data_IF_475042811993
#
_entry.id   IF_475042811993
#
_cell.length_a   1.000
_cell.length_b   1.000
_cell.length_c   1.000
_cell.angle_alpha   90.00
_cell.angle_beta   90.00
_cell.angle_gamma   90.00
#
_symmetry.space_group_name_H-M   'P 1'
#
loop_
_entity.id
_entity.type
_entity.pdbx_description
1 polymer ?
#
# COMPACT_ATOMS: atom_id res chain seq x y z
N UNK A 1 16.90 3.89 0.92
CA UNK A 1 16.08 4.76 2.06
C UNK A 1 17.02 5.11 3.17
N UNK A 2 16.69 4.35 4.15
CA UNK A 2 16.99 3.90 5.63
C UNK A 2 18.85 4.39 5.31
N UNK A 3 19.81 3.44 4.76
CA UNK A 3 20.95 4.04 4.63
C UNK A 3 21.26 5.30 4.04
N UNK A 4 20.36 5.84 3.27
CA UNK A 4 20.70 7.30 2.65
C UNK A 4 20.34 7.99 4.06
N UNK A 5 19.46 7.73 4.66
CA UNK A 5 19.12 9.21 5.86
C UNK A 5 19.87 8.63 6.70
N UNK A 6 20.57 7.69 7.29
CA UNK A 6 21.44 7.26 7.81
C UNK A 6 22.89 8.12 7.87
N UNK A 7 23.44 7.90 6.22
CA UNK A 7 24.38 8.37 5.66
C UNK A 7 24.57 10.08 6.30
N UNK A 8 22.93 10.68 5.54
CA UNK A 8 22.52 12.42 5.08
C UNK A 8 22.83 12.69 6.67
N UNK A 9 22.45 11.82 7.72
CA UNK A 9 22.65 12.32 9.30
C UNK A 9 23.60 12.21 9.91
N UNK A 10 24.47 11.47 9.17
CA UNK A 10 25.83 11.08 9.79
C UNK A 10 25.56 9.72 10.60
N UNK A 11 26.13 8.82 10.14
CA UNK A 11 25.92 6.90 10.98
C UNK A 11 26.64 7.84 12.70
N UNK A 12 26.03 7.34 12.98
CA UNK A 12 25.99 6.99 14.64
C UNK A 12 27.86 6.03 14.63
N UNK A 13 28.68 6.59 15.68
CA UNK A 13 29.75 5.53 16.16
C UNK A 13 29.34 4.03 16.69
N UNK A 14 29.43 3.37 16.61
CA UNK A 14 29.54 1.94 16.62
C UNK A 14 29.11 1.45 18.28
N UNK A 15 27.77 0.97 18.44
CA UNK A 15 27.14 0.92 19.71
C UNK A 15 26.86 2.66 20.24
N UNK A 16 26.78 3.73 19.86
CA UNK A 16 26.59 4.57 20.09
C UNK A 16 24.90 5.49 19.84
N UNK A 17 23.75 4.43 18.68
CA UNK A 17 22.50 4.97 18.42
C UNK A 17 22.16 3.93 17.12
N UNK A 18 21.16 3.83 17.38
CA UNK A 18 20.40 3.08 15.93
C UNK A 18 21.44 2.74 14.52
N UNK A 19 21.38 1.70 13.78
CA UNK A 19 21.95 1.27 12.69
C UNK A 19 20.68 0.51 11.72
N UNK A 20 21.59 0.56 10.23
CA UNK A 20 20.75 0.07 9.74
C UNK A 20 21.16 -1.31 9.83
N UNK A 21 22.56 -1.70 10.09
CA UNK A 21 23.23 -2.86 10.23
C UNK A 21 22.40 -4.54 10.16
N UNK A 22 21.69 -4.36 11.46
CA UNK A 22 20.53 -5.37 11.75
C UNK A 22 19.33 -5.94 10.60
N UNK A 23 18.85 -4.93 10.12
CA UNK A 23 18.41 -5.08 8.70
C UNK A 23 19.18 -5.63 7.93
N UNK A 24 20.61 -4.93 7.41
CA UNK A 24 21.41 -5.60 6.63
C UNK A 24 21.68 -6.66 6.89
N UNK A 25 22.27 -7.41 8.01
CA UNK A 25 21.91 -8.74 8.36
C UNK A 25 21.07 -10.04 8.28
N UNK A 26 19.63 -9.29 8.17
CA UNK A 26 18.33 -10.07 8.25
C UNK A 26 18.20 -10.52 6.82
N UNK A 27 18.35 -9.33 5.41
CA UNK A 27 18.30 -9.42 4.65
C UNK A 27 18.88 -10.48 4.03
N UNK A 28 20.77 -10.16 4.43
CA UNK A 28 21.48 -10.87 3.50
C UNK A 28 21.06 -12.53 3.91
N UNK A 29 20.71 -12.94 5.31
CA UNK A 29 20.28 -14.08 5.82
C UNK A 29 18.71 -14.84 5.12
N UNK A 30 17.88 -13.53 4.61
CA UNK A 30 16.44 -14.06 3.53
C UNK A 30 17.14 -14.28 2.01
N UNK A 31 18.40 -14.11 1.57
CA UNK A 31 19.00 -14.51 0.50
C UNK A 31 19.54 -15.59 0.36
N UNK A 32 19.41 -16.61 1.64
CA UNK A 32 19.43 -17.79 1.51
C UNK A 32 18.66 -18.42 0.65
N UNK A 33 19.12 -19.58 -0.19
CA UNK A 33 18.13 -20.07 -1.37
C UNK A 33 17.06 -21.17 -0.19
N UNK A 34 17.05 -21.42 0.67
CA UNK A 34 15.96 -21.54 1.50
C UNK A 34 15.12 -20.79 2.49
N UNK A 35 15.12 -19.21 2.20
CA UNK A 35 14.58 -18.35 2.79
C UNK A 35 13.62 -17.67 1.84
N UNK A 36 13.71 -17.09 0.75
CA UNK A 36 13.26 -16.03 -0.03
C UNK A 36 12.20 -17.16 -1.32
N UNK A 37 12.87 -18.38 -0.87
CA UNK A 37 11.77 -19.48 -1.82
C UNK A 37 11.22 -19.67 -1.51
N UNK A 38 10.86 -19.82 -0.16
CA UNK A 38 9.78 -20.34 0.93
C UNK A 38 9.95 -22.06 0.90
N UNK A 39 11.20 -22.51 0.64
CA UNK A 39 11.64 -24.07 0.67
C UNK A 39 12.23 -24.68 2.44
N UNK A 40 12.04 -23.81 2.86
CA UNK A 40 12.24 -24.14 4.37
C UNK A 40 11.22 -24.69 4.79
N UNK A 41 11.13 -25.84 6.44
CA UNK A 41 10.10 -25.80 7.16
C UNK A 41 9.76 -24.30 7.97
N UNK A 42 8.59 -24.42 8.27
CA UNK A 42 7.33 -23.40 8.58
C UNK A 42 8.39 -22.39 9.73
N UNK A 43 8.43 -23.19 11.11
CA UNK A 43 9.24 -22.47 11.87
C UNK A 43 10.50 -21.90 11.72
N UNK A 44 11.23 -22.27 10.77
CA UNK A 44 12.50 -21.40 10.25
C UNK A 44 12.07 -20.54 9.29
N UNK A 45 10.94 -19.98 8.82
CA UNK A 45 10.13 -19.34 8.16
C UNK A 45 9.50 -18.17 8.79
N UNK A 46 9.28 -18.09 10.32
CA UNK A 46 8.59 -17.63 11.15
C UNK A 46 10.13 -17.07 11.86
N UNK A 47 11.15 -17.33 12.18
CA UNK A 47 12.33 -16.93 12.56
C UNK A 47 12.95 -16.13 11.19
N UNK A 48 12.94 -16.49 10.25
CA UNK A 48 13.29 -15.12 9.08
C UNK A 48 12.08 -14.00 9.00
N UNK A 49 10.94 -14.28 9.55
CA UNK A 49 10.05 -13.23 9.39
C UNK A 49 10.53 -12.38 10.74
N UNK A 50 10.87 -12.90 12.40
CA UNK A 50 11.68 -12.65 13.38
C UNK A 50 12.27 -11.88 13.10
N UNK A 51 13.50 -11.85 12.41
CA UNK A 51 14.55 -11.33 12.01
C UNK A 51 14.58 -10.21 11.17
N UNK A 52 13.84 -10.22 10.66
CA UNK A 52 13.30 -8.93 9.70
C UNK A 52 12.61 -7.89 9.93
N UNK A 53 11.77 -8.34 10.97
CA UNK A 53 10.70 -7.48 11.82
C UNK A 53 11.69 -6.50 12.96
N UNK A 54 12.93 -7.17 13.48
CA UNK A 54 13.51 -6.84 14.43
C UNK A 54 14.31 -6.05 13.70
N UNK A 55 15.09 -6.37 12.62
CA UNK A 55 15.81 -5.54 11.86
C UNK A 55 15.41 -4.40 11.21
N UNK A 56 13.91 -4.53 10.62
CA UNK A 56 13.10 -3.42 10.29
C UNK A 56 12.90 -2.12 11.21
N UNK A 57 12.28 -2.53 12.57
CA UNK A 57 12.08 -1.94 13.49
C UNK A 57 13.43 -0.76 14.31
N UNK A 58 14.47 -1.85 13.92
CA UNK A 58 15.41 -0.53 14.01
C UNK A 58 16.02 0.50 12.77
N UNK A 59 15.83 -0.56 11.45
CA UNK A 59 15.59 0.73 10.47
C UNK A 59 14.99 1.90 10.77
N UNK A 60 13.27 1.34 11.00
CA UNK A 60 12.83 2.29 11.47
C UNK A 60 13.15 3.78 12.60
N UNK A 61 13.97 3.42 13.11
CA UNK A 61 14.25 4.27 14.65
C UNK A 61 15.29 4.84 13.78
N UNK A 62 16.01 4.57 13.31
CA UNK A 62 17.34 5.40 11.88
C UNK A 62 16.04 6.02 10.98
N UNK A 63 15.34 5.97 10.49
CA UNK A 63 14.95 7.05 9.58
C UNK A 63 14.25 7.95 10.40
N UNK A 64 13.52 7.83 11.92
CA UNK A 64 13.05 8.91 12.49
C UNK A 64 13.92 9.60 13.40
N UNK A 65 15.03 8.60 13.72
CA UNK A 65 15.87 10.11 14.40
C UNK A 65 17.07 10.79 12.95
N UNK A 66 16.91 10.53 11.83
CA UNK A 66 17.38 11.08 10.75
C UNK A 66 16.17 12.11 10.51
N UNK A 67 15.04 12.10 10.20
CA UNK A 67 14.37 13.10 9.97
C UNK A 67 14.18 14.36 10.93
N UNK A 68 14.22 13.42 12.69
CA UNK A 68 14.33 14.58 13.75
C UNK A 68 15.42 15.89 13.22
N UNK A 69 16.68 15.17 12.50
CA UNK A 69 17.78 16.26 13.02
C UNK A 69 17.36 16.70 11.30
N UNK A 70 17.06 16.38 10.32
CA UNK A 70 16.45 16.86 8.92
C UNK A 70 15.76 18.07 9.01
N UNK A 71 14.77 17.88 9.88
CA UNK A 71 13.89 19.02 10.09
C UNK A 71 14.73 20.07 10.81
N UNK A 72 15.02 19.84 11.62
CA UNK A 72 15.41 20.73 12.88
C UNK A 72 16.85 21.05 13.37
N UNK A 73 17.27 21.43 12.19
CA UNK A 73 19.03 22.03 12.28
C UNK A 73 20.08 22.33 13.21
N UNK A 74 19.14 23.60 14.04
CA UNK A 74 19.37 24.31 14.70
C UNK A 74 19.67 23.71 16.51
N UNK A 75 19.12 22.65 16.49
CA UNK A 75 19.54 21.66 17.69
C UNK A 75 20.74 20.52 17.29
N UNK A 76 21.84 20.92 18.20
CA UNK A 76 22.83 19.93 18.56
C UNK A 76 21.58 18.24 18.13
N UNK A 77 21.83 17.68 17.35
CA UNK A 77 21.40 16.55 17.02
C UNK A 77 21.06 15.52 18.25
N UNK A 78 20.64 15.70 18.93
CA UNK A 78 20.69 14.48 20.05
C UNK A 78 19.34 13.75 20.07
N UNK A 79 19.64 12.62 19.59
CA UNK A 79 18.83 11.53 19.29
C UNK A 79 17.69 11.88 20.40
N UNK A 80 16.66 12.35 20.06
CA UNK A 80 15.10 12.53 20.45
C UNK A 80 14.05 12.24 19.73
N UNK A 81 13.83 10.83 20.67
CA UNK A 81 13.43 9.35 20.31
C UNK A 81 11.49 10.07 19.55
N UNK A 82 11.08 10.70 20.03
CA UNK A 82 9.62 11.04 20.07
C UNK A 82 9.10 12.31 18.65
N UNK A 83 9.91 12.14 17.51
CA UNK A 83 8.76 12.71 16.64
C UNK A 83 8.66 12.24 15.19
N UNK A 84 8.85 11.04 14.86
CA UNK A 84 8.21 10.73 13.66
C UNK A 84 8.00 8.66 14.33
N UNK A 85 6.64 8.75 13.51
CA UNK A 85 6.52 7.67 13.74
C UNK A 85 5.73 6.96 11.83
N UNK A 86 6.03 5.69 11.71
CA UNK A 86 5.63 4.81 10.46
C UNK A 86 5.15 3.67 10.65
N UNK A 87 4.09 3.49 9.44
CA UNK A 87 2.77 3.24 9.01
C UNK A 87 3.15 1.35 8.44
N UNK A 88 3.41 0.30 8.60
CA UNK A 88 4.02 -0.19 7.54
C UNK A 88 2.88 -1.43 6.94
N UNK A 89 1.97 -1.24 7.91
CA UNK A 89 0.89 -2.08 7.84
C UNK A 89 -0.60 -1.52 7.25
N UNK A 90 -0.35 -0.29 6.38
CA UNK A 90 -0.78 0.29 5.06
C UNK A 90 -1.71 -0.87 4.38
N UNK A 91 -1.19 -1.48 4.32
CA UNK A 91 -1.78 -2.75 3.57
C UNK A 91 -3.23 -3.20 3.80
N UNK A 92 -3.61 -3.16 5.30
CA UNK A 92 -4.30 -3.72 5.87
C UNK A 92 -4.87 -2.38 6.59
N UNK A 93 -5.10 -1.25 6.21
CA UNK A 93 -5.55 -0.17 6.30
C UNK A 93 -5.21 0.67 8.06
N UNK A 94 -4.04 -0.31 8.52
CA UNK A 94 -3.78 0.14 9.83
C UNK A 94 -2.33 1.25 10.29
N UNK A 95 -2.77 2.47 10.46
CA UNK A 95 -2.00 3.84 10.51
C UNK A 95 -2.17 4.21 11.89
N UNK A 96 -2.01 4.16 13.19
CA UNK A 96 -2.45 4.82 14.37
C UNK A 96 -2.11 6.35 14.12
N UNK A 97 -1.40 6.69 13.42
CA UNK A 97 -0.81 7.85 13.58
C UNK A 97 -2.03 9.01 12.77
N UNK A 98 -2.45 8.49 11.86
CA UNK A 98 -3.18 9.11 10.84
C UNK A 98 -4.57 8.92 11.06
N UNK A 99 -4.73 7.99 12.48
CA UNK A 99 -6.65 7.57 12.80
C UNK A 99 -7.28 8.15 13.80
N UNK A 100 -6.60 9.81 13.95
CA UNK A 100 -6.83 10.92 14.55
C UNK A 100 -8.20 11.19 14.37
N UNK A 101 -8.69 12.20 15.72
CA UNK A 101 -10.06 12.77 14.95
C UNK A 101 -9.45 14.37 15.38
N UNK A 102 -9.20 15.01 13.72
CA UNK A 102 -9.47 16.34 13.45
C UNK A 102 -10.05 17.72 14.45
N UNK A 103 -11.32 16.92 14.75
CA UNK A 103 -12.18 18.05 15.48
C UNK A 103 -11.51 18.98 16.44
N UNK A 104 -10.18 18.72 16.98
CA UNK A 104 -10.31 18.92 18.39
C UNK A 104 -8.87 19.94 17.72
N UNK A 105 -8.62 20.58 16.54
CA UNK A 105 -7.87 21.26 15.84
C UNK A 105 -6.44 20.78 15.76
N UNK A 106 -6.57 19.66 15.94
CA UNK A 106 -5.29 18.74 15.53
C UNK A 106 -4.81 18.79 14.31
N UNK A 107 -3.82 18.64 13.89
CA UNK A 107 -3.25 18.56 12.80
C UNK A 107 -2.30 17.31 12.77
N UNK A 108 -2.00 16.36 11.43
CA UNK A 108 -1.07 15.24 11.12
C UNK A 108 -0.44 15.90 9.76
N UNK A 109 0.92 15.91 10.55
CA UNK A 109 1.81 16.17 9.78
C UNK A 109 2.81 14.83 8.86
N UNK A 110 2.51 14.73 7.97
CA UNK A 110 3.31 13.89 6.80
C UNK A 110 4.63 13.88 6.38
N UNK A 111 5.73 13.55 6.43
CA UNK A 111 6.84 13.90 5.35
C UNK A 111 7.14 12.49 4.51
N UNK A 112 7.16 13.35 3.42
CA UNK A 112 7.47 12.11 2.31
C UNK A 112 8.89 12.22 1.75
N UNK A 113 9.65 11.13 1.77
CA UNK A 113 11.10 10.70 1.54
C UNK A 113 10.57 10.40 -0.04
N UNK A 114 11.58 11.00 -0.95
CA UNK A 114 12.00 10.28 -2.23
C UNK A 114 13.24 9.75 -2.04
N UNK A 115 13.77 8.31 -2.18
CA UNK A 115 14.83 7.78 -2.44
C UNK A 115 15.47 7.80 -3.50
N UNK A 116 15.35 8.32 -4.55
CA UNK A 116 15.49 7.82 -6.25
C UNK A 116 16.22 9.32 -6.24
N UNK A 117 17.27 9.24 -7.47
CA UNK A 117 17.72 9.97 -7.71
C UNK A 117 17.01 11.42 -8.84
N UNK A 118 15.83 10.89 -8.73
CA UNK A 118 14.99 11.84 -9.84
C UNK A 118 13.64 12.62 -9.46
N UNK A 119 13.07 13.70 -9.40
CA UNK A 119 11.52 14.05 -9.12
C UNK A 119 10.78 12.61 -9.70
N UNK A 120 10.14 12.67 -7.88
CA UNK A 120 8.81 11.45 -8.02
C UNK A 120 7.39 12.39 -8.06
N UNK A 121 6.88 12.39 -8.65
CA UNK A 121 4.94 12.99 -8.47
C UNK A 121 3.95 11.70 -8.16
N UNK A 122 3.56 11.44 -7.38
CA UNK A 122 3.50 9.81 -6.72
C UNK A 122 2.17 10.08 -5.91
N UNK A 123 0.93 9.02 -5.77
CA UNK A 123 -0.16 9.60 -4.49
C UNK A 123 0.14 8.78 -3.17
N UNK A 124 0.13 9.58 -2.51
CA UNK A 124 -0.22 8.84 -1.21
C UNK A 124 -1.33 8.69 -0.78
N UNK A 125 -1.42 7.53 -0.06
CA UNK A 125 -2.94 6.98 0.71
C UNK A 125 -2.67 6.44 1.55
N UNK A 126 -3.61 7.21 2.97
CA UNK A 126 -3.46 6.81 3.94
C UNK A 126 -5.13 6.58 4.90
N UNK A 127 -5.30 5.88 6.12
CA UNK A 127 -6.40 5.15 6.53
C UNK A 127 -6.97 6.89 7.21
N UNK A 128 -7.90 7.52 7.41
CA UNK A 128 -8.73 8.42 8.38
C UNK A 128 -9.59 7.99 8.81
N UNK A 129 -10.48 8.40 9.60
CA UNK A 129 -11.59 8.80 10.65
C UNK A 129 -12.55 9.64 10.07
N UNK A 130 -12.05 10.44 9.70
CA UNK A 130 -12.74 12.29 9.96
C UNK A 130 -13.25 12.30 7.92
N UNK A 131 -14.48 12.72 7.81
CA UNK A 131 -14.77 12.97 6.36
C UNK A 131 -14.42 14.22 5.92
N UNK A 132 -14.07 15.12 6.90
CA UNK A 132 -13.98 16.82 6.92
C UNK A 132 -12.20 16.93 6.88
N UNK A 133 -11.53 16.75 5.85
CA UNK A 133 -10.39 17.02 5.53
C UNK A 133 -9.75 17.53 4.50
N UNK A 134 -8.46 17.87 4.59
CA UNK A 134 -8.20 19.02 3.61
C UNK A 134 -6.35 18.33 3.86
N UNK A 135 -5.91 18.83 2.75
CA UNK A 135 -4.46 18.36 2.79
C UNK A 135 -3.84 19.36 1.95
N UNK A 136 -3.35 20.25 2.87
CA UNK A 136 -1.71 21.45 2.21
C UNK A 136 -0.44 21.06 2.73
N UNK A 137 0.27 21.84 1.16
CA UNK A 137 2.00 21.38 1.19
C UNK A 137 2.55 22.21 2.20
N UNK A 138 3.86 22.36 2.42
CA UNK A 138 4.80 23.37 3.07
C UNK A 138 4.58 24.78 2.69
N UNK A 139 3.93 25.17 1.81
CA UNK A 139 3.96 26.65 1.37
C UNK A 139 2.31 26.90 1.93
N UNK A 140 1.45 25.89 2.75
CA UNK A 140 -0.07 26.51 2.47
C UNK A 140 -0.94 26.61 1.82
N UNK A 141 -0.61 25.75 0.55
CA UNK A 141 -1.28 25.79 -0.99
C UNK A 141 -2.17 24.45 -0.47
N UNK A 142 -3.40 24.37 -0.62
CA UNK A 142 -4.07 23.03 -0.94
C UNK A 142 -3.87 21.95 -1.75
N UNK A 143 -4.09 20.73 -1.62
CA UNK A 143 -3.33 20.03 -2.78
C UNK A 143 -4.57 19.20 -2.49
N UNK A 144 -4.33 18.74 -4.09
CA UNK A 144 -5.83 17.71 -4.60
C UNK A 144 -5.89 17.20 -4.12
N UNK A 145 -7.15 16.53 -3.41
CA UNK A 145 -7.08 14.98 -2.45
C UNK A 145 -8.48 14.12 -2.83
N UNK A 146 -8.16 13.20 -2.56
CA UNK A 146 -9.81 12.09 -2.94
C UNK A 146 -10.19 11.31 -1.70
N UNK A 147 -11.29 11.37 -1.37
CA UNK A 147 -11.56 10.33 -0.30
C UNK A 147 -12.30 9.19 -1.09
N UNK A 148 -11.55 8.00 -0.23
CA UNK A 148 -12.65 6.50 -0.59
C UNK A 148 -13.17 5.77 0.26
N UNK A 149 -13.86 4.87 0.00
CA UNK A 149 -13.88 4.00 1.15
C UNK A 149 -13.02 2.75 1.71
N UNK A 150 -13.15 2.60 2.77
CA UNK A 150 -12.19 1.21 2.81
C UNK A 150 -13.20 -0.26 2.74
N UNK A 151 -13.02 -0.97 1.82
CA UNK A 151 -13.82 -2.07 1.40
C UNK A 151 -14.14 -2.87 2.65
N UNK A 152 -15.27 -3.25 3.09
CA UNK A 152 -15.27 -4.53 3.82
C UNK A 152 -14.20 -5.25 4.31
N UNK A 153 -13.87 -6.03 3.01
CA UNK A 153 -12.90 -6.91 2.85
C UNK A 153 -11.43 -6.55 3.68
N UNK A 154 -10.93 -4.86 3.43
CA UNK A 154 -9.89 -4.72 4.04
C UNK A 154 -9.89 -4.39 5.85
N UNK A 155 -11.25 -4.27 5.89
CA UNK A 155 -11.76 -3.85 7.55
C UNK A 155 -11.66 -5.49 8.13
N UNK A 156 -12.30 -6.05 7.26
CA UNK A 156 -12.18 -7.81 8.28
C UNK A 156 -10.49 -8.18 7.89
N UNK A 157 -9.50 -7.83 6.92
CA UNK A 157 -8.35 -7.98 7.74
C UNK A 157 -7.56 -7.34 8.17
N UNK A 158 -7.99 -6.10 8.62
CA UNK A 158 -7.51 -5.59 9.69
C UNK A 158 -8.07 -5.81 10.99
N UNK A 159 -8.94 -6.49 11.01
CA UNK A 159 -9.20 -7.06 12.41
C UNK A 159 -8.89 -8.29 12.43
N UNK A 160 -8.46 -9.30 11.55
CA UNK A 160 -7.74 -9.98 12.09
C UNK A 160 -6.28 -10.01 12.05
N UNK A 161 -5.34 -9.33 11.41
CA UNK A 161 -4.09 -9.45 10.96
C UNK A 161 -3.64 -8.09 12.06
N UNK A 162 -4.00 -7.22 12.30
CA UNK A 162 -3.92 -6.37 14.01
C UNK A 162 -3.64 -7.14 14.95
N UNK A 163 -4.48 -7.85 15.33
CA UNK A 163 -4.38 -8.79 16.35
C UNK A 163 -3.28 -9.75 16.44
N UNK A 164 -3.42 -10.22 15.20
CA UNK A 164 -2.43 -11.20 15.17
C UNK A 164 -0.61 -11.05 14.96
N UNK A 165 -0.60 -9.56 14.47
CA UNK A 165 0.60 -9.16 14.82
C UNK A 165 1.64 -8.32 16.12
N UNK A 166 0.30 -7.55 16.33
CA UNK A 166 0.33 -6.50 17.23
C UNK A 166 -0.04 -7.24 18.44
N UNK A 167 -0.77 -8.35 18.60
CA UNK A 167 -1.16 -8.84 20.01
C UNK A 167 -2.27 -7.91 20.69
N UNK A 168 -2.84 -7.16 19.97
CA UNK A 168 -4.09 -6.74 20.71
C UNK A 168 -4.98 -6.26 19.19
N UNK A 169 -6.45 -6.36 19.58
CA UNK A 169 -7.53 -5.14 18.66
C UNK A 169 -7.22 -4.15 18.66
N UNK A 170 -7.86 -3.12 17.44
CA UNK A 170 -7.50 -2.03 16.97
C UNK A 170 -8.84 -1.21 17.41
N UNK A 171 -9.02 -0.38 18.35
CA UNK A 171 -9.92 0.54 18.96
C UNK A 171 -10.31 1.18 17.95
N UNK A 172 -9.72 1.73 17.06
CA UNK A 172 -10.41 2.53 16.08
C UNK A 172 -10.85 1.70 14.43
N UNK A 173 -11.55 2.59 14.09
CA UNK A 173 -11.90 1.36 12.71
C UNK A 173 -11.93 2.73 11.82
N UNK A 174 -10.91 3.09 11.37
CA UNK A 174 -11.11 4.21 9.57
C UNK A 174 -11.86 4.04 8.84
N UNK A 175 -12.53 4.65 8.53
CA UNK A 175 -13.59 4.37 6.90
C UNK A 175 -13.25 4.82 5.85
N UNK A 176 -12.51 5.90 5.66
CA UNK A 176 -11.92 6.64 4.23
C UNK A 176 -10.28 6.32 4.32
N UNK A 177 -9.97 6.08 3.06
CA UNK A 177 -8.89 6.48 2.75
C UNK A 177 -8.44 7.83 2.26
N UNK A 178 -7.65 8.55 2.38
CA UNK A 178 -7.30 9.77 2.14
C UNK A 178 -6.14 9.40 1.00
N UNK A 179 -6.49 9.90 -0.11
CA UNK A 179 -5.47 9.97 -1.21
C UNK A 179 -4.99 11.47 -1.68
N UNK A 180 -3.83 11.74 -1.78
CA UNK A 180 -3.62 13.44 -2.19
C UNK A 180 -2.10 12.95 -3.14
N UNK A 181 -1.42 13.97 -4.19
CA UNK A 181 -0.41 13.86 -4.66
C UNK A 181 0.54 14.46 -4.36
N UNK A 182 1.65 13.72 -4.04
CA UNK A 182 2.96 14.04 -3.33
C UNK A 182 3.91 14.82 -4.69
N UNK A 183 4.80 15.70 -4.67
CA UNK A 183 5.60 16.08 -5.96
C UNK A 183 6.91 15.70 -4.42
N UNK A 184 8.23 15.13 -4.74
CA UNK A 184 9.21 15.22 -4.14
C UNK A 184 10.04 15.28 -4.95
N UNK A 185 10.84 16.34 -4.52
CA UNK A 185 12.85 16.08 -5.42
C UNK A 185 13.52 15.01 -5.09
N UNK A 186 14.55 14.52 -6.31
CA UNK A 186 15.26 13.88 -5.66
C UNK A 186 16.18 13.86 -4.60
N UNK A 187 16.16 12.76 -3.67
CA UNK A 187 17.28 12.20 -2.76
C UNK A 187 16.14 12.94 -1.72
N UNK A 188 15.09 13.89 -1.59
CA UNK A 188 14.57 14.84 -0.81
C UNK A 188 13.46 14.37 -0.01
N UNK A 189 12.81 14.77 0.74
CA UNK A 189 11.72 14.98 1.45
C UNK A 189 10.41 16.31 1.19
N UNK A 190 9.56 16.21 1.40
CA UNK A 190 8.32 17.52 1.02
C UNK A 190 7.39 17.19 2.40
N UNK A 191 6.56 18.05 3.02
CA UNK A 191 5.83 18.16 4.09
C UNK A 191 4.55 18.64 4.07
N UNK A 192 3.29 17.30 4.12
CA UNK A 192 2.10 17.74 3.60
C UNK A 192 1.28 17.74 5.18
N UNK A 193 0.18 18.50 5.34
CA UNK A 193 -0.25 19.18 6.47
C UNK A 193 -1.59 18.17 6.57
N UNK A 194 -2.41 17.31 6.89
CA UNK A 194 -4.01 16.88 7.07
C UNK A 194 -4.57 17.89 8.22
N UNK A 195 -5.53 18.57 7.73
CA UNK A 195 -6.49 19.00 9.22
C UNK A 195 -7.46 19.13 8.84
N UNK A 196 -8.66 19.90 9.50
CA UNK A 196 -9.94 20.00 9.14
C UNK A 196 -10.12 20.70 7.95
N UNK A 197 -10.97 20.09 7.02
CA UNK A 197 -11.37 20.76 5.88
C UNK A 197 -12.42 20.88 5.57
N UNK A 198 -13.12 21.10 4.54
CA UNK A 198 -14.72 21.30 3.45
C UNK A 198 -15.31 19.91 3.75
N UNK A 199 -16.46 19.32 3.92
CA UNK A 199 -17.26 18.20 3.66
C UNK A 199 -16.60 17.67 1.92
N UNK A 200 -16.43 16.65 1.95
CA UNK A 200 -16.08 15.79 0.73
C UNK A 200 -17.54 14.92 0.14
N UNK A 201 -17.80 15.02 -0.85
CA UNK A 201 -18.84 14.39 -1.57
C UNK A 201 -17.85 13.35 -2.33
N UNK A 202 -18.25 11.65 -2.10
CA UNK A 202 -17.71 10.49 -2.51
C UNK A 202 -18.73 10.20 -3.64
N UNK A 203 -17.97 10.17 -4.29
CA UNK A 203 -18.85 9.79 -5.99
C UNK A 203 -18.58 8.43 -6.25
N UNK A 204 -19.88 7.66 -5.87
CA UNK A 204 -19.79 6.27 -6.03
C UNK A 204 -21.01 6.35 -7.04
N UNK A 205 -20.33 5.70 -8.03
CA UNK A 205 -21.25 5.90 -9.39
C UNK A 205 -21.90 4.17 -9.59
N UNK A 206 -23.19 4.07 -9.71
CA UNK A 206 -23.68 2.40 -10.16
C UNK A 206 -23.65 1.78 -11.06
N UNK A 207 -24.60 0.82 -11.69
CA UNK A 207 -24.25 0.45 -12.63
C UNK A 207 -24.56 0.96 -13.96
N UNK A 208 -23.55 0.95 -15.15
CA UNK A 208 -23.90 0.83 -16.03
C UNK A 208 -23.19 -0.14 -17.13
N UNK A 209 -24.31 -0.86 -18.39
CA UNK A 209 -23.95 -1.91 -19.29
C UNK A 209 -22.46 -2.12 -19.47
N UNK A 210 -21.87 -0.48 -19.75
CA UNK A 210 -20.71 -0.82 -20.15
C UNK A 210 -20.01 0.44 -19.12
N UNK A 211 -18.55 0.64 -18.96
CA UNK A 211 -18.01 1.59 -17.66
C UNK A 211 -16.58 1.64 -18.09
N UNK A 212 -16.42 2.72 -17.72
CA UNK A 212 -14.95 3.37 -18.50
C UNK A 212 -14.72 4.19 -16.94
N UNK A 213 -13.33 3.74 -16.86
CA UNK A 213 -12.60 4.44 -15.99
C UNK A 213 -10.99 5.08 -16.35
N UNK A 214 -10.39 5.87 -15.76
CA UNK A 214 -9.00 6.17 -15.99
C UNK A 214 -9.90 7.33 -16.62
N UNK A 215 -9.41 8.65 -16.38
CA UNK A 215 -9.86 9.90 -16.87
C UNK A 215 -8.45 10.58 -17.85
N UNK A 216 -7.27 10.29 -18.28
CA UNK A 216 -6.17 10.37 -18.51
C UNK A 216 -6.00 9.76 -19.65
N UNK A 217 -4.86 9.61 -20.18
CA UNK A 217 -4.65 8.45 -21.53
C UNK A 217 -5.04 7.46 -21.39
N UNK A 218 -4.38 6.26 -20.24
CA UNK A 218 -5.29 5.43 -19.88
C UNK A 218 -6.66 5.05 -19.45
N UNK A 219 -7.61 4.08 -20.25
CA UNK A 219 -8.97 3.87 -19.97
C UNK A 219 -9.09 2.67 -20.34
N UNK A 220 -9.32 2.31 -19.22
CA UNK A 220 -10.32 0.51 -18.79
C UNK A 220 -11.48 0.54 -19.32
N UNK A 221 -12.20 -0.36 -20.04
CA UNK A 221 -13.31 -0.55 -20.36
C UNK A 221 -13.91 -1.86 -19.68
N UNK A 222 -14.70 -1.82 -19.10
CA UNK A 222 -15.66 -3.01 -17.88
C UNK A 222 -17.09 -3.23 -18.50
N UNK A 223 -17.48 -3.87 -18.49
CA UNK A 223 -18.81 -4.69 -19.57
C UNK A 223 -19.88 -5.63 -18.21
N UNK A 224 -20.93 -5.77 -18.41
CA UNK A 224 -21.82 -6.46 -17.79
C UNK A 224 -21.12 -6.43 -16.54
N UNK A 225 -22.81 -7.36 -15.59
CA UNK A 225 -22.82 -7.15 -14.04
C UNK A 225 -21.90 -7.45 -13.10
N UNK A 226 -21.20 -8.45 -13.71
CA UNK A 226 -19.70 -9.07 -12.78
C UNK A 226 -18.29 -7.90 -12.81
N UNK A 227 -18.58 -6.89 -13.92
CA UNK A 227 -17.42 -5.94 -14.28
C UNK A 227 -16.32 -6.58 -14.52
N UNK A 228 -16.52 -7.23 -16.04
CA UNK A 228 -15.53 -7.91 -16.78
C UNK A 228 -14.54 -7.01 -17.09
N UNK A 229 -13.32 -6.87 -17.02
CA UNK A 229 -12.60 -5.95 -18.13
C UNK A 229 -12.41 -6.41 -19.37
N UNK A 230 -12.95 -6.03 -20.59
CA UNK A 230 -13.09 -6.38 -21.90
C UNK A 230 -11.96 -5.65 -22.95
N UNK A 231 -11.35 -4.47 -22.44
CA UNK A 231 -10.50 -3.04 -23.50
C UNK A 231 -9.92 -2.63 -22.57
N UNK A 232 -8.41 -1.80 -23.20
CA UNK A 232 -8.11 -0.71 -22.80
C UNK A 232 -8.03 0.41 -24.04
N UNK A 233 -8.02 1.31 -23.51
CA UNK A 233 -7.41 2.00 -24.66
C UNK A 233 -6.48 3.01 -23.86
N UNK A 234 -5.56 3.73 -24.74
CA UNK A 234 -4.56 4.14 -24.34
C UNK A 234 -4.50 5.44 -25.60
N UNK A 235 -4.79 6.65 -25.55
CA UNK A 235 -4.87 7.62 -26.28
C UNK A 235 -3.77 8.66 -26.62
N UNK A 236 -2.41 8.30 -26.23
CA UNK A 236 -1.22 8.91 -26.14
C UNK A 236 -0.42 8.06 -27.36
N UNK A 237 -0.81 6.42 -26.93
CA UNK A 237 -0.13 5.51 -28.26
C UNK A 237 -0.88 5.33 -29.07
N UNK A 238 -2.14 5.65 -29.28
CA UNK A 238 -3.49 5.33 -30.37
C UNK A 238 -3.85 4.14 -30.02
N UNK A 239 -3.78 2.65 -29.47
CA UNK A 239 -3.74 1.87 -28.85
C UNK A 239 -5.27 1.86 -28.61
N UNK A 240 -6.25 1.26 -28.98
CA UNK A 240 -7.07 0.15 -28.71
C UNK A 240 -7.09 -1.31 -28.73
N UNK A 241 -7.48 -1.86 -27.55
CA UNK A 241 -7.19 -3.14 -27.85
C UNK A 241 -7.63 -4.03 -26.90
N UNK A 242 -8.68 -5.41 -27.20
CA UNK A 242 -9.27 -5.87 -26.18
C UNK A 242 -8.40 -6.68 -25.04
N UNK A 243 -8.65 -6.52 -23.83
CA UNK A 243 -8.18 -7.16 -22.57
C UNK A 243 -9.29 -7.94 -21.27
N UNK A 244 -9.05 -8.89 -21.36
CA UNK A 244 -9.57 -9.76 -20.21
C UNK A 244 -8.05 -10.17 -19.25
N UNK A 245 -9.00 -10.06 -18.17
CA UNK A 245 -8.30 -10.51 -17.11
C UNK A 245 -9.77 -11.39 -15.90
N UNK A 246 -8.51 -12.68 -15.67
CA UNK A 246 -9.63 -13.75 -15.20
C UNK A 246 -8.87 -14.36 -13.70
N UNK A 247 -9.18 -14.91 -13.22
CA UNK A 247 -8.83 -16.07 -11.69
C UNK A 247 -8.99 -17.55 -12.12
N UNK A 248 -7.68 -18.19 -12.22
CA UNK A 248 -7.55 -19.53 -12.21
C UNK A 248 -6.63 -20.37 -11.06
N UNK A 249 -6.93 -21.11 -10.60
CA UNK A 249 -5.76 -22.13 -9.63
C UNK A 249 -5.70 -23.44 -10.95
N UNK A 250 -4.34 -24.24 -9.95
CA UNK A 250 -4.09 -25.61 -10.54
C UNK A 250 -4.01 -25.87 -9.27
N UNK A 251 -5.02 -27.56 -9.47
CA UNK A 251 -4.91 -28.49 -8.16
C UNK A 251 -3.17 -29.01 -8.55
N UNK A 252 -2.96 -29.29 -7.37
CA UNK A 252 -1.69 -30.18 -7.08
C UNK A 252 -1.91 -31.76 -6.83
N UNK A 253 -1.02 -32.13 -7.74
CA UNK A 253 -0.62 -33.75 -8.08
C UNK A 253 -0.17 -34.42 -6.54
N UNK A 254 -1.37 -35.43 -5.70
CA UNK A 254 -0.67 -35.69 -4.44
C UNK A 254 0.39 -37.52 -4.36
N UNK A 255 0.76 -37.27 -6.03
CA UNK A 255 1.80 -37.91 -6.03
C UNK A 255 1.43 -39.59 -5.74
N UNK A 256 -0.43 -39.75 -5.64
CA UNK A 256 -0.96 -41.03 -6.09
C UNK A 256 -0.21 -42.14 -7.62
N UNK A 257 0.34 -41.80 -8.02
CA UNK A 257 0.23 -42.35 -9.43
C UNK A 257 1.94 -42.47 -9.59
N UNK A 258 2.73 -41.48 -9.14
CA UNK A 258 4.47 -41.96 -9.70
C UNK A 258 5.23 -41.14 -8.67
N UNK A 259 4.76 -41.18 -7.03
CA UNK A 259 4.83 -40.64 -5.70
C UNK A 259 5.73 -38.94 -5.83
N UNK A 260 5.82 -38.37 -7.03
CA UNK A 260 5.76 -36.82 -7.16
C UNK A 260 5.01 -36.45 -6.92
N UNK A 261 4.69 -35.49 -5.73
CA UNK A 261 3.65 -34.57 -5.44
C UNK A 261 4.11 -33.18 -6.17
N UNK A 262 3.17 -32.16 -6.00
CA UNK A 262 3.26 -30.73 -5.99
C UNK A 262 3.77 -30.12 -4.85
N UNK A 263 4.77 -29.34 -4.07
CA UNK A 263 4.60 -29.04 -2.96
C UNK A 263 6.19 -27.45 -3.03
N UNK A 264 6.57 -27.23 -2.12
CA UNK A 264 7.47 -25.84 -1.83
C UNK A 264 8.34 -25.97 -3.16
N UNK A 265 8.89 -26.89 -3.16
CA UNK A 265 9.73 -27.05 -4.38
C UNK A 265 9.23 -27.22 -6.19
N UNK A 266 8.38 -28.07 -5.71
CA UNK A 266 7.84 -28.90 -7.50
C UNK A 266 6.55 -27.93 -7.26
N UNK A 267 6.13 -27.31 -8.62
CA UNK A 267 4.86 -27.21 -9.24
C UNK A 267 4.31 -28.41 -10.17
N UNK A 268 3.76 -29.60 -9.89
CA UNK A 268 3.21 -30.55 -10.58
C UNK A 268 1.74 -30.64 -10.35
N UNK A 269 1.00 -29.22 -11.73
CA UNK A 269 -0.41 -29.78 -11.48
C UNK A 269 -1.56 -30.90 -11.77
N UNK A 270 -2.62 -31.98 -11.30
CA UNK A 270 -3.06 -32.40 -11.71
C UNK A 270 -4.24 -31.47 -12.63
N UNK A 271 -4.83 -30.30 -12.50
CA UNK A 271 -5.68 -30.06 -13.05
C UNK A 271 -5.48 -28.51 -13.03
N UNK A 272 -6.74 -27.80 -13.82
CA UNK A 272 -6.85 -26.62 -14.35
C UNK A 272 -8.21 -25.86 -14.09
N UNK A 273 -8.59 -25.18 -12.78
CA UNK A 273 -9.76 -24.85 -12.94
C UNK A 273 -10.02 -23.03 -12.90
N UNK A 274 -11.20 -22.64 -13.52
CA UNK A 274 -11.45 -21.52 -13.61
C UNK A 274 -12.32 -20.57 -12.64
N UNK A 275 -11.99 -20.01 -11.74
CA UNK A 275 -12.63 -19.16 -11.02
C UNK A 275 -13.95 -18.18 -11.53
N UNK A 276 -14.76 -18.75 -11.24
CA UNK A 276 -15.83 -18.27 -11.90
C UNK A 276 -16.14 -16.64 -10.85
N UNK A 277 -16.73 -15.79 -11.25
CA UNK A 277 -17.35 -14.63 -10.74
C UNK A 277 -18.68 -14.82 -10.09
N UNK A 278 -18.57 -14.40 -9.00
CA UNK A 278 -19.79 -14.37 -8.15
C UNK A 278 -20.75 -13.44 -8.88
N UNK A 279 -21.45 -13.56 -10.01
CA UNK A 279 -22.09 -12.64 -10.65
C UNK A 279 -23.36 -12.19 -9.68
N UNK A 280 -23.76 -12.56 -8.84
CA UNK A 280 -24.97 -11.69 -7.91
C UNK A 280 -24.15 -10.48 -7.27
N UNK A 281 -22.85 -10.50 -6.83
CA UNK A 281 -22.32 -9.14 -6.01
C UNK A 281 -21.91 -8.06 -7.49
N UNK A 282 -22.51 -7.06 -7.13
CA UNK A 282 -22.35 -5.74 -8.25
C UNK A 282 -20.88 -5.38 -7.93
N UNK A 283 -20.13 -4.82 -9.09
CA UNK A 283 -19.17 -4.28 -8.32
C UNK A 283 -19.25 -2.39 -8.40
N UNK A 284 -18.17 -1.92 -7.77
CA UNK A 284 -18.70 -0.66 -7.12
C UNK A 284 -17.40 0.36 -7.65
N UNK A 285 -17.55 1.66 -8.50
CA UNK A 285 -16.93 2.07 -8.81
C UNK A 285 -16.82 3.97 -8.54
N UNK A 286 -15.74 3.99 -7.98
CA UNK A 286 -15.37 5.41 -7.25
C UNK A 286 -14.02 5.93 -8.62
N UNK A 287 -15.09 7.31 -8.71
CA UNK A 287 -14.05 8.74 -9.28
C UNK A 287 -14.04 9.60 -8.71
N UNK A 288 -12.65 10.02 -9.02
CA UNK A 288 -12.15 11.36 -8.68
C UNK A 288 -11.20 12.69 -9.05
N UNK A 289 -10.75 13.24 -8.14
CA UNK A 289 -9.68 13.96 -9.32
C UNK A 289 -8.36 13.70 -8.66
N UNK A 290 -8.13 12.72 -8.08
CA UNK A 290 -6.79 11.93 -8.10
C UNK A 290 -6.53 10.68 -8.80
N UNK A 291 -7.46 9.71 -8.91
CA UNK A 291 -7.59 8.23 -9.27
C UNK A 291 -8.72 7.66 -9.42
N UNK A 292 -9.07 6.78 -10.34
CA UNK A 292 -10.64 5.75 -10.15
C UNK A 292 -10.16 4.72 -9.92
N UNK A 293 -10.75 3.80 -9.17
CA UNK A 293 -11.46 2.50 -8.44
C UNK A 293 -12.07 1.66 -9.47
N UNK A 294 -12.26 0.45 -9.50
CA UNK A 294 -13.03 -0.43 -9.76
C UNK A 294 -12.87 -1.91 -8.51
N UNK A 295 -13.61 -1.44 -7.63
CA UNK A 295 -13.96 -2.45 -6.49
C UNK A 295 -14.28 -3.73 -6.97
N UNK A 296 -14.13 -5.19 -6.85
CA UNK A 296 -14.70 -6.44 -7.40
C UNK A 296 -14.80 -7.62 -5.93
N UNK A 297 -15.84 -7.96 -5.70
CA UNK A 297 -15.49 -9.48 -4.98
C UNK A 297 -16.10 -10.51 -6.12
N UNK A 298 -14.41 -11.41 -7.19
CA UNK A 298 -14.69 -12.22 -7.59
C UNK A 298 -15.51 -13.83 -7.08
N UNK A 299 -15.05 -13.93 -5.64
CA UNK A 299 -15.98 -14.75 -5.00
C UNK A 299 -15.74 -14.51 -3.48
N UNK A 300 -15.68 -15.52 -2.56
CA UNK A 300 -15.85 -15.61 -1.16
C UNK A 300 -14.57 -15.58 -0.33
N UNK A 301 -13.11 -15.73 -1.28
CA UNK A 301 -12.00 -15.47 -1.15
C UNK A 301 -10.91 -14.66 -1.83
N UNK A 302 -11.61 -14.24 -3.04
CA UNK A 302 -10.36 -12.92 -4.07
C UNK A 302 -11.05 -11.87 -4.19
N UNK A 303 -10.62 -11.02 -3.47
CA UNK A 303 -11.28 -9.76 -3.96
C UNK A 303 -10.15 -8.75 -4.60
N UNK A 304 -10.38 -8.14 -5.50
CA UNK A 304 -10.02 -7.27 -6.37
C UNK A 304 -10.25 -5.96 -6.56
N UNK A 305 -9.44 -4.96 -6.63
CA UNK A 305 -9.24 -3.35 -6.53
C UNK A 305 -8.26 -3.19 -7.87
N UNK A 306 -8.80 -2.99 -8.76
CA UNK A 306 -8.29 -2.07 -9.73
C UNK A 306 -7.97 -0.51 -9.73
N UNK A 307 -6.68 -0.07 -10.03
CA UNK A 307 -6.85 1.39 -9.48
C UNK A 307 -6.37 2.16 -10.73
N UNK A 308 -6.95 3.12 -11.34
CA UNK A 308 -6.23 4.22 -12.70
C UNK A 308 -5.79 5.16 -11.91
N UNK A 309 -4.78 5.68 -11.86
CA UNK A 309 -4.44 7.49 -11.20
C UNK A 309 -4.45 7.84 -12.53
N UNK A 310 -4.66 9.19 -11.93
CA UNK A 310 -4.82 10.38 -13.06
C UNK A 310 -3.24 10.59 -13.62
N UNK A 311 -2.67 10.80 -14.39
CA UNK A 311 -1.53 10.87 -14.78
C UNK A 311 -0.75 9.67 -15.02
N UNK A 312 -0.88 8.58 -14.65
CA UNK A 312 -0.25 7.57 -15.03
C UNK A 312 -0.54 6.68 -15.75
N UNK A 313 0.17 6.13 -16.56
CA UNK A 313 -0.11 5.23 -17.91
C UNK A 313 0.18 3.56 -18.03
N UNK A 314 -0.33 3.43 -16.33
CA UNK A 314 -0.61 1.67 -16.43
C UNK A 314 -2.06 2.02 -15.16
N UNK A 315 -2.42 0.80 -14.79
CA UNK A 315 -3.43 0.45 -13.87
C UNK A 315 -2.50 -0.66 -13.15
N UNK A 316 -3.36 -0.01 -11.53
CA UNK A 316 -2.69 -0.80 -10.25
C UNK A 316 -3.59 -2.13 -9.90
N UNK A 317 -3.34 -3.38 -10.04
CA UNK A 317 -4.25 -4.45 -9.90
C UNK A 317 -3.31 -4.84 -8.26
N UNK A 318 -4.44 -4.72 -7.08
CA UNK A 318 -4.59 -4.98 -5.98
C UNK A 318 -5.66 -6.43 -5.94
N UNK A 319 -4.52 -7.47 -5.19
CA UNK A 319 -5.63 -8.32 -4.85
C UNK A 319 -5.04 -9.06 -3.67
N UNK A 320 -6.65 -9.53 -2.74
CA UNK A 320 -6.67 -9.99 -1.73
C UNK A 320 -7.49 -11.45 -1.34
#
# INVERSE_FOLDING_TARGET
AARQLEYFNGRAEAGTGPSTDSLGDALAILQHHDAVSGTEQQHVADDYAKRLSIGHTKAEEVVAASFACLVNPSKSCKFQQDKFQQCPLLNISYCPPSEINLSSGKKVVIVVYNPLGWKREDVVRIPVVDRNVAVRDSDGQEVTSQLLPIPDATISLRSFYSAAYLGKPSDVTPKYWLAFTASVAPLGFNTYIISRGKERQIVGSGLNNTLKIGSGNLQLVYSGRGGKLVQYNNSKNMVNAALEQSYCFYAGDDGFVDLQASGAYIFKPNGSYPIKHETLVPFTVFRGPVLDEVHQRINSWIYQITRVYKEKEHAEVEFA
#
